data_IF_446901068823
#
_entry.id   IF_446901068823
#
_cell.length_a   1.000
_cell.length_b   1.000
_cell.length_c   1.000
_cell.angle_alpha   90.00
_cell.angle_beta   90.00
_cell.angle_gamma   90.00
#
_symmetry.space_group_name_H-M   'P 1'
#
loop_
_entity.id
_entity.type
_entity.pdbx_description
1 polymer ?
#
# COMPACT_ATOMS: atom_id res chain seq x y z
N UNK A 1 -22.88 24.60 22.75
CA UNK A 1 -22.18 23.47 23.23
C UNK A 1 -23.31 23.35 24.22
N UNK A 2 -23.36 21.53 24.07
CA UNK A 2 -24.79 20.92 24.39
C UNK A 2 -24.14 20.80 25.82
N UNK A 3 -25.09 20.58 26.44
CA UNK A 3 -25.20 20.56 28.37
C UNK A 3 -25.58 18.93 29.29
N UNK A 4 -24.58 18.86 29.53
CA UNK A 4 -24.27 17.37 30.54
C UNK A 4 -25.02 16.65 30.94
N UNK A 5 -26.47 16.98 30.68
CA UNK A 5 -27.31 16.36 30.41
C UNK A 5 -27.31 15.60 29.17
N UNK A 6 -27.33 16.21 27.91
CA UNK A 6 -27.16 15.46 26.51
C UNK A 6 -26.48 14.32 26.58
N UNK A 7 -25.16 14.41 27.31
CA UNK A 7 -23.94 13.58 26.76
C UNK A 7 -24.63 12.66 27.92
N UNK A 8 -25.06 12.67 28.94
CA UNK A 8 -25.61 11.43 29.45
C UNK A 8 -26.71 10.24 29.38
N UNK A 9 -27.66 11.05 28.11
CA UNK A 9 -28.77 10.47 27.48
C UNK A 9 -28.03 9.70 25.99
N UNK A 10 -26.96 10.37 25.74
CA UNK A 10 -26.43 9.64 24.45
C UNK A 10 -25.11 8.60 25.18
N UNK A 11 -25.14 8.27 26.44
CA UNK A 11 -23.84 7.56 27.27
C UNK A 11 -24.92 6.49 27.69
N UNK A 12 -26.47 6.63 27.92
CA UNK A 12 -27.44 5.75 28.59
C UNK A 12 -27.72 4.76 27.49
N UNK A 13 -27.94 5.57 25.95
CA UNK A 13 -28.36 5.07 24.41
C UNK A 13 -27.10 4.46 23.64
N UNK A 14 -25.97 4.11 24.47
CA UNK A 14 -24.72 3.82 23.65
C UNK A 14 -24.69 2.43 24.72
N UNK A 15 -24.90 2.34 25.99
CA UNK A 15 -24.77 1.42 26.85
C UNK A 15 -25.99 0.32 26.20
N UNK A 16 -26.48 0.34 26.36
CA UNK A 16 -27.63 -0.60 26.16
C UNK A 16 -27.67 -0.73 23.99
N UNK A 17 -26.79 -0.15 23.51
CA UNK A 17 -26.94 -0.80 22.31
C UNK A 17 -25.78 -1.57 22.36
N UNK A 18 -24.75 -1.54 23.41
CA UNK A 18 -23.54 -2.79 23.18
C UNK A 18 -24.06 -4.27 23.60
N UNK A 19 -25.29 -4.08 24.39
CA UNK A 19 -26.08 -5.46 25.16
C UNK A 19 -27.08 -6.06 24.08
N UNK A 20 -27.15 -4.72 23.36
CA UNK A 20 -28.29 -5.60 21.85
C UNK A 20 -27.60 -6.33 21.26
N UNK A 21 -26.16 -5.89 20.49
CA UNK A 21 -25.51 -6.29 19.45
C UNK A 21 -24.33 -7.58 19.91
N UNK A 22 -24.39 -7.68 21.02
CA UNK A 22 -23.96 -9.20 21.61
C UNK A 22 -24.48 -10.38 21.64
N UNK A 23 -25.97 -10.44 21.81
CA UNK A 23 -26.63 -11.54 21.44
C UNK A 23 -26.84 -11.74 19.95
N UNK A 24 -27.02 -11.12 18.86
CA UNK A 24 -26.71 -11.68 17.66
C UNK A 24 -25.46 -12.71 16.99
N UNK A 25 -24.91 -12.82 17.82
CA UNK A 25 -23.07 -13.87 17.35
C UNK A 25 -23.10 -15.39 17.16
N UNK A 26 -24.52 -16.16 18.09
CA UNK A 26 -24.53 -17.05 19.16
C UNK A 26 -25.24 -18.14 17.37
N UNK A 27 -25.72 -18.01 16.55
CA UNK A 27 -26.52 -18.66 15.94
C UNK A 27 -25.94 -20.50 15.64
N UNK A 28 -26.25 -21.09 16.66
CA UNK A 28 -26.26 -22.73 16.21
C UNK A 28 -26.17 -22.87 14.65
N UNK A 29 -25.32 -23.61 14.44
CA UNK A 29 -25.57 -23.77 13.15
C UNK A 29 -26.53 -24.79 12.66
N UNK A 30 -27.66 -24.71 12.58
CA UNK A 30 -28.85 -25.83 12.56
C UNK A 30 -29.14 -25.38 11.09
N UNK A 31 -28.79 -26.34 10.45
CA UNK A 31 -29.07 -26.47 8.88
C UNK A 31 -30.13 -27.11 8.55
N UNK A 32 -31.31 -26.27 8.30
CA UNK A 32 -32.51 -26.70 7.30
C UNK A 32 -31.76 -27.09 6.05
N UNK A 33 -32.01 -28.53 5.71
CA UNK A 33 -31.69 -28.97 4.89
C UNK A 33 -31.94 -28.98 3.42
N UNK A 34 -32.73 -27.90 3.11
CA UNK A 34 -33.59 -27.51 1.99
C UNK A 34 -32.60 -27.65 0.90
N UNK A 35 -33.34 -28.37 -0.48
CA UNK A 35 -32.68 -28.73 -2.10
C UNK A 35 -31.99 -27.34 -2.33
N UNK A 36 -32.43 -25.97 -1.79
CA UNK A 36 -31.77 -25.07 -2.00
C UNK A 36 -30.36 -24.40 -0.91
N UNK A 37 -30.47 -24.34 -0.28
CA UNK A 37 -29.48 -24.52 1.26
C UNK A 37 -27.94 -25.46 0.43
N UNK A 38 -28.70 -26.72 0.09
CA UNK A 38 -27.75 -27.66 0.00
C UNK A 38 -26.31 -27.61 -1.19
N UNK A 39 -27.32 -26.59 -2.56
CA UNK A 39 -26.83 -26.30 -3.79
C UNK A 39 -25.59 -24.84 -3.84
N UNK A 40 -26.51 -24.42 -2.39
CA UNK A 40 -25.42 -23.36 -1.90
C UNK A 40 -24.44 -23.54 -1.27
N UNK A 41 -24.31 -24.31 -0.68
CA UNK A 41 -23.33 -24.67 0.62
C UNK A 41 -22.50 -25.76 -0.33
N UNK A 42 -22.76 -26.63 -0.93
CA UNK A 42 -21.57 -27.47 -1.91
C UNK A 42 -20.74 -26.41 -2.80
N UNK A 43 -21.81 -25.06 -4.01
CA UNK A 43 -21.64 -24.67 -4.24
C UNK A 43 -20.33 -23.42 -4.15
N UNK A 44 -20.74 -23.16 -2.95
CA UNK A 44 -19.54 -22.25 -2.13
C UNK A 44 -18.18 -23.02 -1.56
N UNK A 45 -18.60 -24.46 -1.28
CA UNK A 45 -17.50 -25.12 -1.19
C UNK A 45 -16.49 -25.61 -2.08
N UNK A 46 -17.11 -25.63 -3.52
CA UNK A 46 -16.01 -25.74 -4.39
C UNK A 46 -15.51 -24.30 -4.73
N UNK A 47 -16.40 -23.42 -4.42
CA UNK A 47 -15.77 -22.28 -5.24
C UNK A 47 -14.22 -22.18 -4.13
N UNK A 48 -14.39 -22.46 -2.79
CA UNK A 48 -13.31 -22.06 -1.63
C UNK A 48 -12.25 -22.98 -2.31
N UNK A 49 -12.46 -24.17 -1.98
CA UNK A 49 -11.59 -25.05 -2.46
C UNK A 49 -10.71 -25.10 -4.26
N UNK A 50 -11.59 -24.42 -5.18
CA UNK A 50 -11.00 -23.95 -6.52
C UNK A 50 -9.84 -23.07 -5.95
N UNK A 51 -10.29 -21.57 -5.23
CA UNK A 51 -9.60 -20.69 -5.00
C UNK A 51 -8.70 -21.24 -3.98
N UNK A 52 -8.49 -22.34 -3.23
CA UNK A 52 -7.31 -22.82 -2.29
C UNK A 52 -6.51 -23.30 -3.39
N UNK A 53 -6.78 -24.18 -4.31
CA UNK A 53 -6.00 -25.15 -5.20
C UNK A 53 -5.56 -24.32 -6.30
N UNK A 54 -5.72 -23.17 -6.49
CA UNK A 54 -5.06 -22.03 -7.50
C UNK A 54 -4.65 -21.65 -6.56
N UNK A 55 -4.05 -21.59 -5.63
CA UNK A 55 -2.94 -21.22 -4.87
C UNK A 55 -3.10 -19.55 -4.86
N UNK A 56 -4.05 -19.16 -4.58
CA UNK A 56 -5.16 -17.07 -4.50
C UNK A 56 -4.65 -17.16 -2.91
N UNK A 57 -4.77 -18.41 -1.88
CA UNK A 57 -4.19 -17.76 -0.78
C UNK A 57 -2.78 -17.35 -0.68
N UNK A 58 -1.68 -17.73 -1.21
CA UNK A 58 -0.55 -17.27 -1.27
C UNK A 58 -0.33 -16.54 -2.35
N UNK A 59 -1.16 -15.57 -2.91
CA UNK A 59 -0.94 -14.80 -4.18
C UNK A 59 -0.45 -13.22 -4.08
N UNK A 60 -0.80 -12.79 -2.79
CA UNK A 60 0.16 -11.80 -1.97
C UNK A 60 1.47 -11.82 -1.58
N UNK A 61 1.38 -13.03 -0.75
CA UNK A 61 3.14 -13.56 -0.44
C UNK A 61 3.92 -13.33 -1.68
N UNK A 62 3.20 -14.04 -2.73
CA UNK A 62 4.38 -14.33 -3.73
C UNK A 62 4.23 -13.05 -4.89
N UNK A 63 3.36 -11.76 -4.68
CA UNK A 63 3.75 -10.67 -5.16
C UNK A 63 4.34 -9.90 -4.57
N UNK A 64 4.34 -10.01 -3.30
CA UNK A 64 5.20 -9.09 -2.08
C UNK A 64 7.08 -9.65 -2.27
N UNK A 65 7.08 -10.88 -2.43
CA UNK A 65 8.50 -11.50 -2.45
C UNK A 65 8.91 -10.98 -4.19
N UNK A 66 8.11 -10.33 -5.25
CA UNK A 66 8.86 -10.23 -6.25
C UNK A 66 8.81 -8.54 -6.16
N UNK A 67 8.47 -7.53 -5.37
CA UNK A 67 8.90 -6.25 -5.29
C UNK A 67 10.21 -6.27 -4.50
N UNK A 68 11.62 -5.92 -5.59
CA UNK A 68 12.79 -5.64 -5.21
C UNK A 68 12.88 -4.44 -4.39
N UNK A 69 13.52 -3.98 -3.09
CA UNK A 69 13.56 -2.92 -2.60
C UNK A 69 13.90 -1.88 -3.56
N UNK A 70 13.80 -0.69 -3.45
CA UNK A 70 13.85 0.63 -4.10
C UNK A 70 15.46 0.84 -4.08
N UNK A 71 16.28 0.44 -4.90
CA UNK A 71 18.00 0.71 -5.26
C UNK A 71 17.95 2.10 -4.55
N UNK A 72 17.01 2.97 -4.62
CA UNK A 72 17.58 4.42 -4.09
C UNK A 72 17.62 4.81 -2.39
N UNK A 73 16.98 3.91 -2.20
CA UNK A 73 16.87 4.16 -0.50
C UNK A 73 17.72 5.08 0.02
N UNK A 74 18.92 3.85 0.09
CA UNK A 74 20.43 4.38 0.77
C UNK A 74 21.21 5.39 -0.01
N UNK A 75 20.69 6.17 -0.88
CA UNK A 75 21.64 6.82 -1.68
C UNK A 75 21.68 8.16 -1.04
N UNK A 76 22.39 9.17 -1.60
CA UNK A 76 22.23 10.50 -1.31
C UNK A 76 22.46 10.55 -2.71
N UNK A 77 21.60 11.92 -2.31
CA UNK A 77 20.80 12.87 -3.86
C UNK A 77 21.64 14.10 -3.92
N UNK A 78 21.64 14.28 -5.19
CA UNK A 78 22.23 15.39 -5.13
C UNK A 78 22.16 16.34 -6.43
N UNK A 79 21.51 17.45 -6.55
CA UNK A 79 21.35 18.31 -7.87
C UNK A 79 22.52 18.43 -8.86
N UNK A 80 21.95 18.48 -9.84
CA UNK A 80 23.00 19.13 -10.93
C UNK A 80 22.25 19.55 -12.28
N UNK A 81 22.89 19.92 -13.15
CA UNK A 81 22.82 20.60 -14.64
C UNK A 81 23.05 19.59 -15.69
N UNK A 82 22.12 19.00 -16.75
CA UNK A 82 22.59 18.06 -17.59
C UNK A 82 23.63 18.84 -18.59
N UNK A 83 25.03 18.57 -18.97
CA UNK A 83 25.69 18.87 -19.68
C UNK A 83 25.79 19.02 -21.12
N UNK A 84 24.68 17.93 -21.68
CA UNK A 84 24.65 18.00 -23.33
C UNK A 84 24.19 19.20 -23.88
N UNK A 85 23.41 19.81 -23.54
CA UNK A 85 22.49 20.57 -24.33
C UNK A 85 22.18 22.03 -23.69
N UNK A 86 21.91 22.72 -24.69
CA UNK A 86 21.43 24.36 -23.86
C UNK A 86 20.16 24.56 -23.12
N UNK A 87 19.18 23.42 -22.76
CA UNK A 87 18.09 23.00 -22.66
C UNK A 87 18.34 23.35 -21.00
N UNK A 88 19.76 22.88 -20.21
CA UNK A 88 19.84 23.11 -19.20
C UNK A 88 19.02 22.27 -18.42
N UNK A 89 18.33 20.69 -18.54
CA UNK A 89 17.82 20.10 -17.73
C UNK A 89 18.26 20.08 -16.52
N UNK A 90 17.59 19.91 -15.43
CA UNK A 90 17.66 19.72 -13.76
C UNK A 90 17.56 18.29 -13.59
N UNK A 91 18.67 17.77 -13.19
CA UNK A 91 18.63 16.29 -12.64
C UNK A 91 19.16 16.14 -11.49
N UNK A 92 18.97 15.22 -11.03
CA UNK A 92 19.21 14.68 -9.53
C UNK A 92 19.78 13.06 -10.31
N UNK A 93 21.09 13.34 -8.89
CA UNK A 93 22.34 12.42 -8.87
C UNK A 93 22.51 11.52 -7.59
N UNK A 94 22.26 10.03 -8.09
CA UNK A 94 22.22 9.22 -6.39
C UNK A 94 23.77 8.82 -6.85
N UNK A 95 24.18 8.85 -5.09
CA UNK A 95 25.60 8.49 -5.57
C UNK A 95 25.23 7.42 -4.22
N UNK A 96 26.13 6.31 -4.23
CA UNK A 96 26.60 5.40 -3.02
C UNK A 96 27.63 5.95 -2.45
N UNK A 97 27.80 5.69 -0.89
CA UNK A 97 28.99 6.74 0.00
C UNK A 97 29.02 8.14 -0.21
N UNK A 98 29.49 8.63 0.47
CA UNK A 98 29.33 10.39 1.37
C UNK A 98 30.83 11.06 1.13
N UNK A 99 30.38 11.46 0.21
CA UNK A 99 31.51 12.98 -0.63
C UNK A 99 31.86 13.40 0.91
N UNK A 100 31.30 14.11 1.50
CA UNK A 100 30.86 14.80 2.83
C UNK A 100 31.92 13.91 3.60
N UNK A 101 31.64 12.99 4.22
CA UNK A 101 32.72 12.46 5.02
C UNK A 101 34.19 11.73 4.47
N UNK A 102 33.89 12.08 3.56
CA UNK A 102 35.45 11.83 2.34
C UNK A 102 35.85 10.45 2.07
N UNK A 103 34.17 9.65 1.68
CA UNK A 103 34.44 8.48 0.87
C UNK A 103 34.29 8.78 -0.23
N UNK A 104 34.72 7.33 -1.23
CA UNK A 104 33.95 7.68 -2.62
C UNK A 104 32.89 7.21 -3.21
N UNK A 105 32.10 8.25 -3.62
CA UNK A 105 31.11 8.15 -3.93
C UNK A 105 31.08 7.86 -5.02
N UNK A 106 30.30 6.94 -5.45
CA UNK A 106 30.01 5.78 -6.79
C UNK A 106 28.95 6.41 -7.57
N UNK A 107 28.45 7.00 -8.65
CA UNK A 107 27.20 7.36 -9.00
C UNK A 107 26.73 6.05 -9.43
N UNK A 108 24.99 5.65 -9.37
CA UNK A 108 24.91 4.64 -9.60
C UNK A 108 23.32 4.39 -10.42
N UNK A 109 22.63 6.21 -10.67
CA UNK A 109 21.17 6.94 -10.94
C UNK A 109 21.33 8.10 -11.13
N UNK A 110 20.80 8.11 -11.99
CA UNK A 110 20.41 10.06 -12.89
C UNK A 110 19.12 9.91 -13.22
N UNK A 111 18.41 10.59 -12.43
CA UNK A 111 17.18 11.06 -13.17
C UNK A 111 17.03 12.65 -13.18
N UNK A 112 15.67 13.03 -13.77
CA UNK A 112 15.37 14.32 -13.99
C UNK A 112 14.78 14.80 -12.94
N UNK A 113 15.20 16.11 -12.50
CA UNK A 113 14.47 17.00 -11.30
C UNK A 113 12.74 16.93 -11.54
N UNK A 114 11.93 16.65 -10.95
CA UNK A 114 10.97 17.08 -11.34
C UNK A 114 10.18 18.98 -10.36
N UNK A 115 11.27 19.33 -10.11
CA UNK A 115 10.70 20.30 -9.47
C UNK A 115 11.36 21.51 -10.13
N UNK A 116 12.24 20.72 -10.99
CA UNK A 116 12.87 21.79 -12.15
C UNK A 116 12.01 22.58 -13.67
N UNK A 117 11.64 23.66 -13.65
CA UNK A 117 10.73 24.42 -14.70
C UNK A 117 10.52 23.92 -15.85
N UNK A 118 11.87 23.42 -16.43
CA UNK A 118 12.83 22.99 -17.70
C UNK A 118 11.79 21.93 -17.93
N UNK A 119 12.09 20.72 -17.23
CA UNK A 119 12.03 19.52 -17.60
C UNK A 119 10.90 18.86 -16.69
N UNK A 120 10.44 19.16 -15.49
CA UNK A 120 9.56 18.97 -14.55
C UNK A 120 9.49 16.83 -14.35
N UNK A 121 10.77 16.79 -14.69
CA UNK A 121 11.21 15.45 -13.84
C UNK A 121 11.84 14.45 -15.63
N UNK A 122 11.70 15.04 -16.79
CA UNK A 122 11.66 14.44 -18.01
C UNK A 122 13.07 14.40 -18.34
N UNK A 123 13.54 13.29 -19.08
CA UNK A 123 15.13 13.31 -19.52
C UNK A 123 15.07 12.72 -21.11
N UNK A 124 15.93 13.46 -21.92
CA UNK A 124 16.26 12.66 -23.39
C UNK A 124 17.35 11.50 -23.12
N UNK A 125 17.13 10.45 -24.24
CA UNK A 125 17.92 9.28 -23.62
C UNK A 125 19.85 9.79 -23.82
N UNK A 126 20.16 11.34 -24.36
CA UNK A 126 21.63 11.34 -24.10
C UNK A 126 21.61 11.75 -22.49
N UNK A 127 20.79 12.07 -21.71
CA UNK A 127 21.05 12.73 -20.48
C UNK A 127 20.75 11.39 -19.32
#
# INVERSE_FOLDING_TARGET
>A
MPGQEEIKRIAATCSNLSTRQAVKGERAVNIDLTRRSFLKLTGAGVAATSLGAMGFGQAEAAVAAHVRDFKLATTIETRNICTYCSVACGIIMYSRGDLAAGEKADLIHIEGDADHPTNRGTLCPKG
#
